data_IF_765280634375
#
_entry.id   IF_765280634375
#
_cell.length_a   1.000
_cell.length_b   1.000
_cell.length_c   1.000
_cell.angle_alpha   90.00
_cell.angle_beta   90.00
_cell.angle_gamma   90.00
#
_symmetry.space_group_name_H-M   'P 1'
#
loop_
_entity.id
_entity.type
_entity.pdbx_description
1 polymer ?
#
# COMPACT_ATOMS: atom_id res chain seq x y z
N UNK A 1 -14.77 11.77 -2.75
CA UNK A 1 -13.41 11.49 -2.41
C UNK A 1 -13.21 12.33 -1.11
N UNK A 2 -13.23 13.17 -0.83
CA UNK A 2 -13.09 14.30 0.50
C UNK A 2 -13.34 13.47 1.48
N UNK A 3 -14.59 13.05 1.32
CA UNK A 3 -15.31 12.56 3.06
C UNK A 3 -14.91 11.38 3.74
N UNK A 4 -14.20 10.39 2.46
CA UNK A 4 -13.38 9.38 2.73
C UNK A 4 -11.95 9.64 3.21
N UNK A 5 -11.72 10.68 2.79
CA UNK A 5 -10.15 11.50 3.20
C UNK A 5 -10.09 12.00 4.94
N UNK A 6 -11.23 11.90 5.48
CA UNK A 6 -11.18 12.44 7.03
C UNK A 6 -10.74 11.08 8.07
N UNK A 7 -10.92 9.88 7.57
CA UNK A 7 -10.82 8.58 7.99
C UNK A 7 -9.51 8.12 7.94
N UNK A 8 -8.59 8.61 8.55
CA UNK A 8 -6.98 8.25 8.66
C UNK A 8 -6.28 6.85 8.49
N UNK A 9 -7.40 5.58 8.55
CA UNK A 9 -7.21 4.30 8.27
C UNK A 9 -7.84 3.44 7.00
N UNK A 10 -8.69 4.24 6.38
CA UNK A 10 -9.28 4.01 5.37
C UNK A 10 -8.32 3.94 3.66
N UNK A 11 -7.63 4.99 3.77
CA UNK A 11 -7.06 5.26 2.66
C UNK A 11 -5.57 5.15 2.57
N UNK A 12 -4.90 4.55 3.39
CA UNK A 12 -3.15 4.03 3.52
C UNK A 12 -3.08 2.43 2.90
N UNK A 13 -4.33 1.43 3.21
CA UNK A 13 -4.00 0.49 2.40
C UNK A 13 -3.76 -0.09 0.87
N UNK A 14 -3.31 1.63 0.40
CA UNK A 14 -3.26 1.18 -0.94
C UNK A 14 -4.72 1.34 -1.99
N UNK A 15 -4.86 1.29 -3.54
CA UNK A 15 -5.39 1.45 -4.42
C UNK A 15 -6.42 0.79 -4.86
N UNK A 16 -5.71 -0.65 -4.23
CA UNK A 16 -6.74 -2.08 -4.32
C UNK A 16 -7.59 -1.84 -3.60
N UNK A 17 -7.09 -1.98 -2.32
CA UNK A 17 -8.00 -1.39 -0.68
C UNK A 17 -9.31 -0.35 -1.06
N UNK A 18 -8.53 0.76 -1.38
CA UNK A 18 -9.69 2.28 -1.94
C UNK A 18 -10.56 1.90 -2.73
N UNK A 19 -10.23 1.14 -3.86
CA UNK A 19 -11.57 0.87 -4.84
C UNK A 19 -12.53 -0.16 -4.83
N UNK A 20 -12.09 -1.13 -3.92
CA UNK A 20 -12.72 -2.13 -2.55
C UNK A 20 -13.69 -1.81 -2.02
N UNK A 21 -13.44 -0.66 -1.12
CA UNK A 21 -14.08 0.14 -0.05
C UNK A 21 -14.93 1.28 -0.95
N UNK A 22 -14.92 1.74 -1.91
CA UNK A 22 -15.68 2.68 -2.48
C UNK A 22 -16.56 1.90 -3.12
N UNK A 23 -15.86 0.31 -3.87
CA UNK A 23 -16.85 -0.01 -4.81
C UNK A 23 -18.17 -0.58 -4.25
N UNK A 24 -18.21 -0.44 -2.95
CA UNK A 24 -19.31 -1.27 -2.15
C UNK A 24 -20.20 -0.25 -2.40
N UNK A 25 -19.95 1.37 -1.96
CA UNK A 25 -21.07 2.06 -2.02
C UNK A 25 -21.35 3.17 -2.98
N UNK A 26 -20.44 3.22 -4.32
CA UNK A 26 -20.34 4.16 -5.53
C UNK A 26 -20.18 3.09 -6.67
N UNK A 27 -20.63 3.75 -7.82
CA UNK A 27 -20.12 3.40 -9.02
C UNK A 27 -20.21 4.68 -10.02
N UNK A 28 -19.43 4.41 -10.55
CA UNK A 28 -18.90 5.26 -12.18
C UNK A 28 -17.84 4.75 -13.06
N UNK A 29 -18.28 5.37 -14.26
CA UNK A 29 -17.23 5.16 -15.36
C UNK A 29 -15.69 5.39 -14.85
N UNK A 30 -14.57 4.73 -15.37
CA UNK A 30 -13.01 5.32 -15.23
C UNK A 30 -12.75 5.21 -13.32
N UNK A 31 -13.76 5.25 -12.29
CA UNK A 31 -13.46 4.52 -10.85
C UNK A 31 -12.12 4.52 -10.61
N UNK A 32 -12.04 3.02 -11.25
CA UNK A 32 -10.43 2.05 -10.92
C UNK A 32 -9.51 3.13 -11.36
N UNK A 33 -9.53 4.22 -12.60
CA UNK A 33 -8.52 5.36 -13.04
C UNK A 33 -8.28 6.10 -12.06
N UNK A 34 -9.33 6.88 -11.67
CA UNK A 34 -9.20 8.14 -10.87
C UNK A 34 -8.48 7.29 -9.09
N UNK A 35 -9.52 6.33 -9.15
CA UNK A 35 -8.60 5.84 -7.64
C UNK A 35 -7.27 5.59 -7.38
N UNK A 36 -6.52 4.85 -8.79
CA UNK A 36 -5.31 4.66 -9.13
C UNK A 36 -4.62 5.97 -9.14
N UNK A 37 -5.11 6.88 -10.14
CA UNK A 37 -4.55 9.01 -10.21
C UNK A 37 -4.23 9.14 -8.84
N UNK A 38 -5.08 9.59 -7.77
CA UNK A 38 -5.51 9.75 -6.52
C UNK A 38 -4.01 8.97 -5.87
N UNK A 39 -4.31 8.02 -5.73
CA UNK A 39 -3.32 7.40 -4.77
C UNK A 39 -1.76 7.41 -5.20
N UNK A 40 -1.70 7.85 -6.56
CA UNK A 40 -0.58 8.33 -6.98
C UNK A 40 -0.24 9.83 -6.79
N UNK A 41 -1.11 10.71 -6.76
CA UNK A 41 -0.87 12.21 -6.51
C UNK A 41 -1.03 12.35 -4.60
N UNK A 42 -1.34 11.27 -4.10
CA UNK A 42 -1.58 11.65 -2.57
C UNK A 42 -0.32 11.21 -1.77
N UNK A 43 0.26 12.67 -1.54
CA UNK A 43 1.13 12.60 -0.86
C UNK A 43 1.66 11.78 0.79
N UNK A 44 0.63 11.25 1.21
CA UNK A 44 0.72 10.65 2.06
C UNK A 44 0.44 9.89 1.87
N UNK A 45 -0.42 9.00 0.95
CA UNK A 45 0.38 7.78 0.29
C UNK A 45 1.20 7.45 -0.29
N UNK A 46 2.34 8.59 -0.65
CA UNK A 46 3.54 8.04 -0.88
C UNK A 46 4.98 7.71 0.22
N UNK A 47 4.00 8.54 0.95
CA UNK A 47 5.03 8.66 2.19
C UNK A 47 4.81 7.21 3.09
N UNK A 48 3.60 6.84 3.05
CA UNK A 48 3.54 5.24 3.92
C UNK A 48 3.79 4.09 3.25
N UNK A 49 3.90 4.53 1.66
CA UNK A 49 4.81 3.77 1.10
C UNK A 49 6.20 3.36 0.38
N UNK A 50 7.00 4.27 1.36
CA UNK A 50 7.92 4.81 1.32
C UNK A 50 8.69 3.25 1.83
N UNK A 51 9.36 2.68 0.95
CA UNK A 51 10.12 1.15 1.33
C UNK A 51 11.02 1.41 3.01
N UNK A 52 10.37 0.81 3.86
CA UNK A 52 11.05 0.92 5.18
C UNK A 52 11.69 -0.67 5.13
N UNK A 53 11.24 -1.15 4.70
CA UNK A 53 12.57 -2.80 4.32
C UNK A 53 14.05 -2.34 4.35
N UNK A 54 15.10 -2.76 5.01
CA UNK A 54 15.91 -2.89 4.89
C UNK A 54 16.35 -3.73 3.77
N UNK A 55 17.11 -3.04 2.83
CA UNK A 55 17.81 -3.86 1.78
C UNK A 55 18.02 -5.34 1.76
N UNK A 56 17.55 -6.10 1.55
CA UNK A 56 17.96 -7.55 2.29
C UNK A 56 19.03 -8.02 1.69
N UNK A 57 19.94 -8.15 2.85
CA UNK A 57 21.33 -8.29 3.02
C UNK A 57 20.94 -9.60 2.70
N UNK A 58 22.32 -9.88 1.91
CA UNK A 58 22.65 -11.62 1.44
C UNK A 58 22.99 -12.27 3.10
N UNK A 59 21.98 -13.05 3.42
CA UNK A 59 22.07 -14.16 4.79
C UNK A 59 23.36 -14.60 4.62
N UNK A 60 24.32 -14.75 5.73
CA UNK A 60 25.54 -15.83 5.65
C UNK A 60 25.15 -16.69 6.13
N UNK A 61 25.41 -17.89 5.25
CA UNK A 61 25.12 -19.19 5.99
C UNK A 61 26.21 -18.78 7.59
N UNK A 62 25.32 -20.21 8.42
CA UNK A 62 26.19 -20.52 9.48
C UNK A 62 27.10 -21.34 9.39
N UNK A 63 28.05 -21.64 10.03
CA UNK A 63 28.76 -22.89 9.80
C UNK A 63 28.35 -23.79 10.37
N UNK A 64 28.80 -24.90 9.55
CA UNK A 64 27.51 -26.25 9.56
C UNK A 64 28.22 -27.19 11.00
N UNK A 65 27.87 -27.27 11.93
CA UNK A 65 28.52 -28.21 12.86
C UNK A 65 29.00 -29.50 12.47
N UNK A 66 30.23 -29.92 12.23
CA UNK A 66 30.26 -31.26 12.34
C UNK A 66 29.98 -31.78 13.58
N UNK A 67 29.44 -32.35 13.48
CA UNK A 67 28.97 -33.84 14.66
C UNK A 67 30.63 -34.78 14.92
N UNK A 68 30.62 -34.88 15.97
CA UNK A 68 31.45 -36.29 16.29
C UNK A 68 31.19 -37.82 16.45
#
# INVERSE_FOLDING_TARGET
LNEAHKNKLRIHRGATKMYQDLKKMFWWLKMKKEVAQYVATCLICQKAKIEHQKPTRMLQPLDIPKWK
#
